data_IF_706855088231
#
_entry.id   IF_706855088231
#
_cell.length_a   1.000
_cell.length_b   1.000
_cell.length_c   1.000
_cell.angle_alpha   90.00
_cell.angle_beta   90.00
_cell.angle_gamma   90.00
#
_symmetry.space_group_name_H-M   'P 1'
#
loop_
_entity.id
_entity.type
_entity.pdbx_description
1 polymer ?
#
# COMPACT_ATOMS: atom_id res chain seq x y z
N UNK A 1 -49.24 -2.64 -59.46
CA UNK A 1 -48.07 -3.54 -59.08
C UNK A 1 -48.35 -3.03 -57.70
N UNK A 2 -48.46 -4.26 -56.35
CA UNK A 2 -48.36 -4.01 -55.20
C UNK A 2 -46.80 -4.83 -54.88
N UNK A 3 -45.99 -4.19 -54.30
CA UNK A 3 -44.39 -4.73 -53.65
C UNK A 3 -44.94 -5.19 -52.23
N UNK A 4 -44.67 -6.52 -52.47
CA UNK A 4 -44.26 -7.59 -50.90
C UNK A 4 -43.52 -6.58 -50.66
N UNK A 5 -43.46 -6.58 -49.61
CA UNK A 5 -42.17 -6.06 -48.35
C UNK A 5 -42.16 -7.55 -47.48
N UNK A 6 -40.51 -8.10 -47.98
CA UNK A 6 -40.28 -9.24 -47.59
C UNK A 6 -39.52 -8.82 -45.49
N UNK A 7 -40.16 -9.47 -44.69
CA UNK A 7 -40.15 -8.77 -43.39
C UNK A 7 -38.59 -9.89 -43.16
N UNK A 8 -37.58 -9.68 -42.86
CA UNK A 8 -36.21 -10.50 -42.50
C UNK A 8 -36.35 -10.30 -41.01
N UNK A 9 -36.81 -11.34 -40.39
CA UNK A 9 -36.64 -11.77 -38.78
C UNK A 9 -35.08 -12.08 -39.04
N UNK A 10 -34.06 -10.82 -38.08
CA UNK A 10 -32.98 -11.11 -37.43
C UNK A 10 -33.11 -12.43 -36.33
N UNK A 11 -32.86 -13.33 -36.13
CA UNK A 11 -32.52 -14.18 -35.13
C UNK A 11 -31.43 -13.84 -33.87
N UNK A 12 -31.79 -12.83 -33.13
CA UNK A 12 -30.72 -13.20 -32.37
C UNK A 12 -30.25 -14.12 -31.23
N UNK A 13 -29.32 -14.62 -31.66
CA UNK A 13 -29.01 -15.58 -30.80
C UNK A 13 -28.29 -15.41 -29.53
N UNK A 14 -29.44 -15.17 -28.25
CA UNK A 14 -28.51 -14.42 -27.37
C UNK A 14 -27.68 -15.76 -26.74
N UNK A 15 -26.21 -15.44 -26.63
CA UNK A 15 -25.13 -16.24 -25.95
C UNK A 15 -25.83 -16.20 -24.31
N UNK A 16 -26.33 -17.27 -23.69
CA UNK A 16 -26.41 -17.52 -22.25
C UNK A 16 -25.16 -17.43 -22.07
N UNK A 17 -24.83 -16.48 -21.08
CA UNK A 17 -23.16 -15.95 -20.51
C UNK A 17 -23.20 -17.25 -19.42
N UNK A 18 -22.46 -18.07 -19.66
CA UNK A 18 -22.45 -19.11 -18.89
C UNK A 18 -22.31 -18.21 -17.23
N UNK A 19 -22.45 -18.44 -16.08
CA UNK A 19 -22.44 -17.67 -15.06
C UNK A 19 -21.36 -17.96 -14.34
N UNK A 20 -20.14 -16.75 -14.03
CA UNK A 20 -18.83 -16.62 -13.65
C UNK A 20 -18.60 -17.88 -12.22
N UNK A 21 -17.53 -19.15 -12.84
CA UNK A 21 -17.78 -20.46 -12.09
C UNK A 21 -17.00 -20.01 -10.88
N UNK A 22 -17.28 -19.78 -9.58
CA UNK A 22 -16.61 -19.62 -8.57
C UNK A 22 -15.50 -20.62 -8.41
N UNK A 23 -14.13 -19.32 -8.31
CA UNK A 23 -12.69 -20.34 -7.98
C UNK A 23 -12.52 -21.59 -7.11
N UNK A 24 -12.02 -22.36 -7.46
CA UNK A 24 -11.16 -23.25 -6.49
C UNK A 24 -10.84 -22.45 -5.97
N UNK A 25 -10.66 -23.05 -4.19
CA UNK A 25 -9.59 -22.76 -2.95
C UNK A 25 -8.35 -22.87 -3.81
N UNK A 26 -7.94 -23.71 -4.33
CA UNK A 26 -6.34 -24.02 -5.30
C UNK A 26 -6.23 -22.85 -6.03
N UNK A 27 -7.10 -22.09 -6.87
CA UNK A 27 -6.90 -21.33 -8.04
C UNK A 27 -6.89 -20.08 -7.03
N UNK A 28 -8.20 -20.15 -6.12
CA UNK A 28 -7.71 -18.88 -5.55
C UNK A 28 -6.42 -18.54 -4.47
N UNK A 29 -6.13 -19.46 -3.94
CA UNK A 29 -4.82 -19.65 -3.37
C UNK A 29 -3.54 -19.14 -4.33
N UNK A 30 -3.47 -19.64 -5.84
CA UNK A 30 -2.42 -19.45 -6.91
C UNK A 30 -2.06 -18.04 -7.02
N UNK A 31 -3.67 -17.33 -7.50
CA UNK A 31 -3.75 -16.27 -7.42
C UNK A 31 -3.36 -15.07 -6.83
N UNK A 32 -3.35 -15.44 -5.49
CA UNK A 32 -2.97 -14.66 -3.81
C UNK A 32 -1.78 -14.82 -3.71
N UNK A 33 -1.17 -15.96 -4.26
CA UNK A 33 0.37 -15.97 -4.18
C UNK A 33 0.87 -15.38 -5.66
N UNK A 34 0.79 -15.17 -6.87
CA UNK A 34 1.07 -14.60 -7.60
C UNK A 34 1.02 -12.81 -7.64
N UNK A 35 -0.28 -12.99 -7.11
CA UNK A 35 -0.34 -11.40 -6.28
C UNK A 35 0.76 -11.05 -5.56
N UNK A 36 0.49 -11.29 -4.43
CA UNK A 36 1.72 -11.07 -3.78
C UNK A 36 3.44 -10.83 -4.10
N UNK A 37 3.19 -12.02 -4.71
CA UNK A 37 4.63 -11.93 -5.00
C UNK A 37 4.99 -10.73 -6.28
N UNK A 38 4.28 -10.78 -7.25
CA UNK A 38 4.36 -9.64 -8.00
C UNK A 38 4.51 -8.22 -7.51
N UNK A 39 3.68 -8.10 -5.78
CA UNK A 39 3.90 -6.66 -5.68
C UNK A 39 4.69 -6.68 -4.84
N UNK A 40 5.61 -7.69 -4.10
CA UNK A 40 6.75 -7.77 -3.29
C UNK A 40 8.12 -7.82 -4.01
N UNK A 41 8.11 -8.31 -5.45
CA UNK A 41 9.18 -8.71 -5.84
C UNK A 41 9.07 -7.38 -7.53
N UNK A 42 8.51 -7.07 -7.96
CA UNK A 42 8.29 -6.23 -9.14
C UNK A 42 7.89 -4.38 -8.68
N UNK A 43 6.66 -4.79 -7.98
CA UNK A 43 6.02 -3.40 -8.10
C UNK A 43 7.07 -2.23 -6.72
N UNK A 44 7.50 -3.16 -5.81
CA UNK A 44 7.67 -2.44 -4.73
C UNK A 44 9.31 -1.41 -4.90
N UNK A 45 9.10 -0.51 -4.05
CA UNK A 45 10.16 0.39 -3.94
C UNK A 45 10.71 0.24 -2.30
N UNK A 46 12.17 -0.32 -2.20
CA UNK A 46 12.57 -0.73 -0.94
C UNK A 46 11.00 -1.13 0.14
N UNK A 47 10.40 -2.02 -0.37
CA UNK A 47 9.21 -2.09 0.59
C UNK A 47 8.07 -1.52 0.44
N UNK A 48 7.69 -0.10 -0.59
CA UNK A 48 6.93 0.84 -0.26
C UNK A 48 6.06 0.51 -1.40
N UNK A 49 4.47 0.97 -1.67
CA UNK A 49 3.94 1.39 -2.75
C UNK A 49 3.10 2.55 -3.17
N UNK A 50 2.72 2.87 -4.07
CA UNK A 50 2.02 4.12 -5.00
C UNK A 50 0.57 3.65 -5.02
N UNK A 51 -0.06 4.71 -5.44
CA UNK A 51 -1.14 4.58 -6.00
C UNK A 51 -1.61 3.70 -6.92
N UNK A 52 -1.39 3.81 -8.26
CA UNK A 52 -1.72 3.20 -9.73
C UNK A 52 -0.32 3.66 -10.51
N UNK A 53 -0.20 2.25 -11.33
CA UNK A 53 1.13 1.95 -11.89
C UNK A 53 0.48 1.47 -13.20
N UNK A 54 1.02 1.84 -14.68
CA UNK A 54 0.53 1.53 -15.83
C UNK A 54 1.07 -0.30 -15.72
N UNK A 55 0.77 -0.83 -16.50
CA UNK A 55 1.19 -2.39 -16.69
C UNK A 55 2.07 -2.81 -16.88
N UNK A 56 3.28 -2.00 -17.22
CA UNK A 56 4.48 -2.33 -17.33
C UNK A 56 5.42 -1.57 -16.52
N UNK A 57 5.09 -1.00 -15.55
CA UNK A 57 5.65 -0.36 -14.39
C UNK A 57 6.31 0.88 -14.36
N UNK A 58 6.42 1.36 -15.81
CA UNK A 58 6.99 2.62 -16.36
C UNK A 58 6.50 3.76 -15.57
N UNK A 59 4.93 3.83 -15.62
CA UNK A 59 4.70 5.06 -15.15
C UNK A 59 3.60 4.64 -13.59
N UNK A 60 3.82 5.69 -12.57
CA UNK A 60 3.68 5.65 -11.30
C UNK A 60 3.06 6.73 -10.81
N UNK A 61 1.94 6.60 -10.34
CA UNK A 61 1.56 7.92 -9.94
C UNK A 61 0.86 7.66 -8.11
N UNK A 62 1.63 9.06 -7.44
CA UNK A 62 0.74 9.25 -6.02
C UNK A 62 -0.18 10.36 -6.14
N UNK A 63 -0.22 11.69 -5.67
CA UNK A 63 -0.62 12.77 -6.07
C UNK A 63 -0.56 13.38 -7.94
N UNK A 64 0.76 13.01 -7.87
CA UNK A 64 0.81 13.36 -9.26
C UNK A 64 1.95 12.01 -9.98
N UNK A 65 2.76 12.36 -10.68
CA UNK A 65 4.09 11.61 -11.45
C UNK A 65 4.71 11.06 -10.19
N UNK A 66 4.88 10.16 -10.11
CA UNK A 66 6.03 9.58 -9.09
C UNK A 66 7.13 9.18 -9.82
N UNK A 67 8.89 9.35 -8.71
CA UNK A 67 9.73 8.26 -9.27
C UNK A 67 10.08 7.01 -8.60
N UNK A 68 10.92 6.25 -9.41
CA UNK A 68 11.40 4.91 -9.08
C UNK A 68 11.66 5.09 -7.57
N UNK A 69 12.11 5.67 -7.21
CA UNK A 69 12.42 5.87 -5.95
C UNK A 69 11.55 6.40 -4.91
N UNK A 70 10.41 6.34 -5.46
CA UNK A 70 9.27 7.14 -4.39
C UNK A 70 8.54 5.93 -3.70
N UNK A 71 7.60 6.06 -2.61
CA UNK A 71 6.60 5.72 -2.22
C UNK A 71 5.79 6.40 -1.72
N UNK A 72 4.31 6.01 -1.46
CA UNK A 72 3.17 6.72 -1.29
C UNK A 72 2.80 6.28 0.28
N UNK A 73 2.64 6.78 1.54
CA UNK A 73 2.07 6.69 2.84
C UNK A 73 0.22 6.99 2.70
N UNK A 74 0.00 8.09 1.72
CA UNK A 74 -1.28 8.28 2.04
C UNK A 74 -2.06 7.31 1.78
N UNK A 75 -3.40 6.61 2.08
CA UNK A 75 -4.00 5.72 1.09
C UNK A 75 -4.70 5.91 0.09
N UNK A 76 -4.59 4.78 -1.25
CA UNK A 76 -4.22 4.21 -0.72
C UNK A 76 -2.84 3.05 -0.94
N UNK A 77 -1.90 3.96 -0.73
CA UNK A 77 -0.35 3.53 -0.95
C UNK A 77 -0.17 2.20 -0.22
N UNK A 78 1.43 2.32 0.30
CA UNK A 78 2.21 2.23 1.02
C UNK A 78 1.20 1.13 2.55
N UNK A 79 0.99 2.04 3.51
CA UNK A 79 -0.14 1.13 4.52
C UNK A 79 -1.15 0.44 3.88
N UNK A 80 -1.94 0.61 2.80
CA UNK A 80 -2.77 -0.07 2.81
C UNK A 80 -2.41 -1.33 1.76
N UNK A 81 -1.91 -1.53 1.15
CA UNK A 81 -0.91 -2.42 0.24
C UNK A 81 -0.64 -3.66 1.63
N UNK A 82 0.36 -3.15 2.73
CA UNK A 82 0.96 -3.74 4.11
C UNK A 82 -0.28 -4.36 4.57
N UNK A 83 -1.23 -3.67 4.43
CA UNK A 83 -2.83 -4.36 5.39
C UNK A 83 -3.50 -5.79 4.77
N UNK A 84 -3.07 -5.07 3.10
CA UNK A 84 -3.39 -6.50 2.26
C UNK A 84 -2.52 -7.81 2.15
N UNK A 85 -1.11 -7.41 2.85
CA UNK A 85 -0.38 -8.97 3.30
C UNK A 85 -0.91 -9.48 4.54
N UNK A 86 -1.41 -8.41 5.27
CA UNK A 86 -1.27 -9.02 6.47
C UNK A 86 -3.16 -9.98 6.45
N UNK A 87 -4.15 -9.29 5.99
CA UNK A 87 -5.07 -10.14 5.61
C UNK A 87 -4.51 -11.79 4.78
N UNK A 88 -3.93 -11.32 3.93
CA UNK A 88 -3.42 -12.54 3.23
C UNK A 88 -2.95 -13.72 4.16
N UNK A 89 -1.90 -13.06 4.99
CA UNK A 89 -1.04 -14.15 5.91
C UNK A 89 -2.32 -14.77 7.12
N UNK A 90 -3.21 -13.89 8.09
CA UNK A 90 -4.41 -14.37 8.42
C UNK A 90 -5.37 -15.16 7.72
N UNK A 91 -5.66 -15.36 6.47
CA UNK A 91 -6.47 -16.31 5.78
C UNK A 91 -5.72 -17.28 5.87
N UNK A 92 -4.68 -17.94 5.88
CA UNK A 92 -3.74 -18.51 4.88
C UNK A 92 -2.35 -19.06 6.09
N UNK A 93 -2.04 -18.77 6.93
CA UNK A 93 -1.13 -18.58 8.07
C UNK A 93 0.17 -18.93 6.98
N UNK A 94 0.50 -18.31 5.53
CA UNK A 94 1.69 -18.11 5.09
C UNK A 94 2.20 -17.34 5.34
N UNK A 95 3.76 -17.47 6.02
CA UNK A 95 4.62 -16.69 6.52
C UNK A 95 5.31 -16.22 5.57
N UNK A 96 5.09 -16.28 3.94
CA UNK A 96 5.77 -15.17 2.97
C UNK A 96 4.99 -13.74 2.94
N UNK A 97 3.84 -13.72 3.49
CA UNK A 97 2.79 -12.95 3.21
C UNK A 97 3.24 -11.83 4.68
N UNK A 98 3.30 -12.39 5.80
CA UNK A 98 3.71 -11.97 6.82
C UNK A 98 5.33 -10.92 6.49
N UNK A 99 6.43 -12.09 6.08
CA UNK A 99 7.43 -11.07 5.68
C UNK A 99 6.87 -10.13 4.68
N UNK A 100 6.46 -10.37 3.82
CA UNK A 100 6.13 -9.08 3.22
C UNK A 100 5.32 -7.70 3.61
N UNK A 101 4.29 -8.27 4.75
CA UNK A 101 4.00 -6.96 5.82
C UNK A 101 4.83 -6.47 6.57
N UNK A 102 6.41 -7.46 6.91
CA UNK A 102 7.57 -6.88 7.32
C UNK A 102 8.29 -6.19 6.77
N UNK A 103 8.51 -6.31 5.84
CA UNK A 103 9.38 -5.54 4.83
C UNK A 103 8.90 -4.04 4.58
N UNK A 104 6.88 -4.32 4.20
CA UNK A 104 6.61 -2.99 4.29
C UNK A 104 6.65 -1.95 5.52
N UNK A 105 6.65 -2.72 6.72
CA UNK A 105 6.36 -1.82 8.38
C UNK A 105 7.76 -1.30 8.45
N UNK A 106 9.01 -2.20 8.08
CA UNK A 106 9.89 -1.68 8.25
C UNK A 106 10.49 -0.81 7.26
N UNK A 107 9.98 -0.48 5.75
CA UNK A 107 9.65 0.86 4.95
C UNK A 107 9.58 1.75 5.59
N UNK A 108 8.38 1.64 5.97
CA UNK A 108 7.33 3.10 6.56
C UNK A 108 7.78 3.58 7.96
N UNK A 109 8.95 2.52 8.80
CA UNK A 109 9.86 3.19 9.78
C UNK A 109 11.25 3.95 9.33
N UNK A 110 11.74 3.58 8.48
CA UNK A 110 12.44 4.57 7.37
C UNK A 110 12.06 5.76 6.85
N UNK A 111 10.67 5.54 6.47
CA UNK A 111 10.07 6.81 6.08
C UNK A 111 9.63 7.85 7.06
N UNK A 112 9.47 7.40 8.77
CA UNK A 112 9.18 8.19 9.93
C UNK A 112 10.06 9.49 10.05
N UNK A 113 9.16 10.59 10.18
CA UNK A 113 9.48 12.16 10.71
C UNK A 113 10.17 12.17 12.08
N UNK A 114 11.35 13.37 12.48
CA UNK A 114 11.56 13.55 13.50
C UNK A 114 10.35 14.20 14.12
N UNK A 115 9.12 14.94 13.29
CA UNK A 115 7.59 15.26 14.36
C UNK A 115 6.85 14.19 14.86
N UNK A 116 7.16 12.94 14.16
CA UNK A 116 6.50 11.71 14.98
C UNK A 116 5.99 10.86 13.73
N UNK A 117 4.85 11.40 12.76
CA UNK A 117 4.30 10.92 11.92
C UNK A 117 5.30 11.01 10.14
N UNK A 118 4.51 11.07 9.17
CA UNK A 118 4.96 10.63 7.86
C UNK A 118 4.48 12.60 7.14
N UNK A 119 4.72 12.04 5.72
CA UNK A 119 4.27 12.92 4.66
C UNK A 119 3.76 11.98 4.03
N UNK A 120 2.95 12.46 2.95
CA UNK A 120 2.33 12.16 1.67
C UNK A 120 3.03 10.93 1.01
N UNK A 121 4.04 11.50 0.92
CA UNK A 121 5.45 10.14 0.75
C UNK A 121 6.65 9.95 0.97
N UNK A 122 7.31 8.95 1.14
CA UNK A 122 8.79 8.42 1.13
C UNK A 122 9.65 8.67 -0.03
N UNK A 123 10.73 9.48 -0.14
CA UNK A 123 11.77 9.20 -1.54
C UNK A 123 13.09 8.86 -0.78
N UNK A 124 13.37 7.61 -1.23
CA UNK A 124 14.66 6.98 -0.81
C UNK A 124 15.99 7.76 -1.63
N UNK A 125 15.54 8.36 -2.70
CA UNK A 125 16.96 8.99 -3.45
C UNK A 125 17.55 10.14 -2.30
N UNK A 126 19.15 9.72 -2.38
CA UNK A 126 20.24 10.65 -2.03
C UNK A 126 19.04 12.41 -1.39
N UNK A 127 18.89 12.76 -2.98
CA UNK A 127 17.91 13.97 -2.83
C UNK A 127 16.97 14.11 -1.98
N UNK A 128 15.83 13.14 -1.84
CA UNK A 128 14.54 13.32 -1.87
C UNK A 128 15.01 12.95 0.35
N UNK A 129 16.29 11.95 0.87
CA UNK A 129 16.36 12.11 2.14
C UNK A 129 16.61 13.74 2.46
N UNK A 130 17.16 14.42 1.85
CA UNK A 130 17.67 15.89 2.08
C UNK A 130 16.33 16.48 1.93
N UNK A 131 15.52 16.52 1.89
CA UNK A 131 14.52 17.33 1.10
C UNK A 131 13.41 17.27 2.72
N UNK A 132 13.45 16.49 3.55
CA UNK A 132 12.90 16.15 4.46
C UNK A 132 13.76 15.77 5.74
N UNK A 133 13.09 15.95 7.47
CA UNK A 133 14.03 15.54 8.55
C UNK A 133 13.50 14.05 9.02
N UNK A 134 13.57 12.94 7.96
CA UNK A 134 13.48 11.59 8.53
C UNK A 134 14.38 11.13 9.74
N UNK A 135 13.45 10.23 10.41
CA UNK A 135 14.49 9.82 11.76
C UNK A 135 15.70 9.21 11.11
N UNK A 136 15.95 8.10 10.14
CA UNK A 136 16.65 7.36 10.04
C UNK A 136 17.34 8.01 8.09
N UNK A 137 18.49 8.31 8.91
CA UNK A 137 19.44 9.34 7.66
C UNK A 137 18.82 10.51 6.44
N UNK A 138 17.91 11.36 7.27
CA UNK A 138 17.39 12.64 7.17
C UNK A 138 18.29 13.75 7.56
N UNK A 139 18.60 14.63 6.58
CA UNK A 139 18.61 15.96 6.77
C UNK A 139 18.04 16.75 8.40
N UNK A 140 18.61 16.62 9.39
CA UNK A 140 17.78 17.14 10.30
C UNK A 140 17.13 18.51 10.88
N UNK A 141 18.00 19.82 9.62
CA UNK A 141 16.78 20.69 9.50
C UNK A 141 15.83 20.79 8.51
N UNK A 142 15.86 20.06 7.74
CA UNK A 142 14.91 20.08 6.64
C UNK A 142 13.42 19.80 7.34
N UNK A 143 12.46 19.72 6.12
CA UNK A 143 11.30 20.24 6.30
C UNK A 143 10.95 19.00 7.38
N UNK A 144 9.75 19.11 8.61
CA UNK A 144 9.80 18.27 9.71
C UNK A 144 8.27 18.22 9.84
N UNK A 145 6.67 17.89 9.09
CA UNK A 145 5.80 18.26 9.95
C UNK A 145 5.32 16.49 9.53
N UNK A 146 4.00 16.54 10.17
CA UNK A 146 3.48 15.32 9.97
C UNK A 146 2.35 15.49 9.81
N UNK A 147 1.47 14.69 8.64
CA UNK A 147 0.30 14.92 7.95
C UNK A 147 -0.58 14.08 8.38
N UNK A 148 -1.83 14.57 8.93
CA UNK A 148 -2.85 14.04 9.95
C UNK A 148 -4.46 13.81 8.48
N UNK A 149 -4.04 15.03 7.34
CA UNK A 149 -5.01 14.49 6.69
C UNK A 149 -4.71 13.22 5.71
N UNK A 150 -5.66 13.11 4.85
CA UNK A 150 -6.39 11.82 4.07
C UNK A 150 -6.07 10.27 5.20
N UNK A 151 -6.22 10.29 6.68
CA UNK A 151 -5.33 9.17 7.08
C UNK A 151 -3.98 9.17 6.72
N UNK A 152 -3.07 9.15 6.35
CA UNK A 152 -1.68 9.27 6.32
C UNK A 152 -1.24 8.71 7.70
N UNK A 153 -0.99 8.99 8.59
CA UNK A 153 -0.56 9.34 9.72
C UNK A 153 -0.89 7.57 10.50
N UNK A 154 -2.31 8.03 10.42
CA UNK A 154 -3.25 7.33 11.27
C UNK A 154 -3.10 5.81 10.37
N UNK A 155 -3.60 5.77 9.43
CA UNK A 155 -3.49 4.78 8.45
C UNK A 155 -1.90 3.72 8.43
N UNK A 156 -0.96 4.66 8.27
CA UNK A 156 0.64 3.81 8.70
C UNK A 156 0.52 3.52 9.89
N UNK A 157 -0.05 4.04 10.97
CA UNK A 157 0.04 3.72 12.47
C UNK A 157 -0.79 2.26 12.53
N UNK A 158 -1.29 2.37 12.07
CA UNK A 158 -2.45 1.43 12.46
C UNK A 158 -2.45 -0.15 11.73
N UNK A 159 -1.80 -0.13 10.37
CA UNK A 159 -0.93 -1.06 10.09
C UNK A 159 0.39 -1.58 10.63
N UNK A 160 1.11 -0.20 11.02
CA UNK A 160 2.61 -0.87 12.33
C UNK A 160 1.85 -1.86 13.08
N UNK A 161 0.77 -1.59 13.79
CA UNK A 161 -0.10 -2.05 15.27
C UNK A 161 -0.12 -2.74 15.31
N UNK A 162 -0.66 -3.83 13.32
CA UNK A 162 -1.36 -4.59 13.46
C UNK A 162 -0.06 -5.98 12.94
N UNK A 163 1.11 -5.38 12.08
CA UNK A 163 2.54 -5.62 11.90
C UNK A 163 2.98 -6.48 13.54
N UNK A 164 3.21 -5.23 14.23
CA UNK A 164 3.54 -5.77 15.46
C UNK A 164 3.09 -6.81 16.19
N UNK A 165 1.69 -6.42 16.23
CA UNK A 165 1.28 -7.61 17.04
C UNK A 165 1.12 -9.32 16.41
N UNK A 166 0.71 -9.32 15.21
CA UNK A 166 0.81 -10.61 13.69
C UNK A 166 2.35 -11.19 14.30
N UNK A 167 3.75 -10.15 14.53
CA UNK A 167 4.86 -10.99 14.49
C UNK A 167 5.63 -10.88 15.87
N UNK A 168 4.41 -10.71 16.88
CA UNK A 168 4.41 -11.39 18.28
C UNK A 168 5.15 -10.17 19.24
N UNK A 169 5.48 -9.03 18.84
CA UNK A 169 5.93 -7.67 19.52
C UNK A 169 7.31 -7.80 19.57
N UNK A 170 8.37 -8.65 18.48
CA UNK A 170 9.41 -8.82 18.61
C UNK A 170 10.05 -8.53 17.45
N UNK A 171 9.68 -7.31 16.86
CA UNK A 171 10.12 -6.26 16.06
C UNK A 171 10.76 -5.04 16.51
N UNK A 172 12.08 -4.76 17.32
CA UNK A 172 12.22 -3.17 18.09
C UNK A 172 11.73 -2.17 17.23
N UNK A 173 12.50 -2.46 15.94
CA UNK A 173 12.43 -1.04 15.02
C UNK A 173 10.69 -1.01 15.08
N UNK A 174 10.09 -1.78 14.96
CA UNK A 174 8.41 -1.50 14.23
C UNK A 174 7.69 -1.34 15.65
N UNK A 175 8.32 -1.71 16.70
CA UNK A 175 7.75 -1.35 18.34
C UNK A 175 8.33 0.28 18.29
N UNK A 176 9.21 0.70 18.61
CA UNK A 176 10.15 2.34 18.47
C UNK A 176 9.61 3.04 17.35
N UNK A 177 9.06 2.72 16.37
CA UNK A 177 7.89 3.75 15.32
C UNK A 177 6.76 3.96 16.20
N UNK A 178 6.05 2.59 16.11
CA UNK A 178 4.97 2.77 16.67
C UNK A 178 5.06 3.81 18.08
N UNK A 179 6.12 3.71 19.34
CA UNK A 179 5.89 4.31 20.53
C UNK A 179 5.95 5.64 19.88
N UNK A 180 7.12 6.24 19.40
CA UNK A 180 7.15 7.72 18.51
C UNK A 180 6.26 8.62 18.33
N UNK A 181 5.09 7.50 17.43
CA UNK A 181 4.21 7.89 16.67
C UNK A 181 3.32 8.78 17.78
N UNK A 182 2.54 7.25 18.12
CA UNK A 182 1.89 7.80 19.30
C UNK A 182 2.37 9.07 20.55
N UNK A 183 2.87 9.06 20.96
CA UNK A 183 3.51 9.66 21.87
C UNK A 183 3.65 11.14 20.96
N UNK A 184 4.18 11.33 20.12
CA UNK A 184 3.81 12.81 18.96
C UNK A 184 2.68 13.51 19.05
N UNK A 185 1.78 12.28 18.81
CA UNK A 185 0.28 12.75 18.45
C UNK A 185 -0.25 13.01 19.42
N UNK A 186 0.00 12.46 20.83
CA UNK A 186 -0.80 13.11 21.51
C UNK A 186 0.32 14.60 22.38
N UNK A 187 1.13 14.20 21.57
CA UNK A 187 1.77 15.74 22.06
C UNK A 187 1.89 17.10 20.99
N UNK A 188 0.87 16.58 20.01
CA UNK A 188 0.49 17.47 18.72
C UNK A 188 -1.18 17.53 18.90
N UNK A 189 -1.93 17.15 20.21
CA UNK A 189 -3.58 16.96 20.20
C UNK A 189 -3.54 18.86 20.75
N UNK A 190 -4.26 19.33 19.67
CA UNK A 190 -5.04 20.76 20.86
C UNK A 190 -5.63 20.96 21.90
N UNK A 191 -5.20 21.94 22.94
CA UNK A 191 -5.76 21.79 23.98
C UNK A 191 -7.54 22.05 24.28
N UNK A 192 -8.09 21.20 24.45
CA UNK A 192 -9.56 21.17 24.78
C UNK A 192 -10.16 22.35 25.70
#
# INVERSE_FOLDING_TARGET
>A
MKTLAAVIICAFATALAAAPQTPTREQATNALGKGVRFFRTEVSVQGTYLWQYSDDLSKREGEGKATTTQGWVQPPGTPSVGLAFLSAWQATSNTYYLEAARETAQALARGQLLSGGWTYSIDFSDEGRRKLAYRDGGKKTARNFTTFDDDTTQCALRFLMRTDAALGFRDPKIRDTIDYALNSILKAQYPN
#
